data_IF_072841128730
#
_entry.id   IF_072841128730
#
_cell.length_a   1.000
_cell.length_b   1.000
_cell.length_c   1.000
_cell.angle_alpha   90.00
_cell.angle_beta   90.00
_cell.angle_gamma   90.00
#
_symmetry.space_group_name_H-M   'P 1'
#
loop_
_entity.id
_entity.type
_entity.pdbx_description
1 polymer ?
#
# COMPACT_ATOMS: atom_id res chain seq x y z
N UNK A 1 0.93 8.40 -11.47
CA UNK A 1 1.30 9.22 -10.44
C UNK A 1 1.98 7.96 -9.70
N UNK A 2 2.66 7.83 -8.34
CA UNK A 2 3.17 7.27 -7.35
C UNK A 2 1.94 7.51 -6.21
N UNK A 3 1.96 5.91 -5.55
CA UNK A 3 1.09 5.43 -4.98
C UNK A 3 1.51 4.61 -3.86
N UNK A 4 0.96 4.38 -2.77
CA UNK A 4 1.08 2.86 -1.78
C UNK A 4 0.88 1.88 -2.48
N UNK A 5 1.11 0.38 -2.31
CA UNK A 5 0.55 -0.93 -3.07
C UNK A 5 -0.82 -1.15 -2.19
N UNK A 6 -1.62 -0.74 -2.90
CA UNK A 6 -2.89 -1.12 -2.44
C UNK A 6 -3.97 -1.53 -3.44
N UNK A 7 -5.03 -2.66 -3.35
CA UNK A 7 -6.12 -2.77 -3.81
C UNK A 7 -7.85 -3.00 -3.19
N UNK A 8 -8.49 -4.24 -3.46
CA UNK A 8 -9.38 -4.05 -3.28
C UNK A 8 -9.97 -5.35 -1.97
N UNK A 9 -11.23 -5.19 -1.07
CA UNK A 9 -11.36 -6.37 -0.47
C UNK A 9 -12.16 -7.18 -1.03
N UNK A 10 -11.92 -8.37 -1.02
CA UNK A 10 -13.08 -9.55 -1.89
C UNK A 10 -13.90 -9.84 -0.64
N UNK A 11 -15.43 -9.91 -0.84
CA UNK A 11 -16.51 -10.18 0.13
C UNK A 11 -15.97 -11.57 1.11
N UNK A 12 -15.83 -11.18 2.09
CA UNK A 12 -15.70 -12.31 3.42
C UNK A 12 -14.23 -11.93 3.53
N UNK A 13 -12.95 -11.56 2.77
CA UNK A 13 -12.00 -11.70 3.15
C UNK A 13 -12.06 -10.42 3.95
N UNK A 14 -10.78 -10.89 4.90
CA UNK A 14 -10.30 -9.46 6.18
C UNK A 14 -9.75 -8.76 5.64
N UNK A 15 -9.30 -7.23 6.03
CA UNK A 15 -7.91 -6.52 5.75
C UNK A 15 -7.00 -6.96 5.50
N UNK A 16 -6.27 -7.78 6.68
CA UNK A 16 -4.88 -8.12 6.12
C UNK A 16 -4.69 -8.79 5.36
N UNK A 17 -5.72 -9.94 4.91
CA UNK A 17 -5.34 -11.06 4.10
C UNK A 17 -5.69 -10.77 2.66
N UNK A 18 -6.73 -9.28 2.78
CA UNK A 18 -6.39 -8.72 1.36
C UNK A 18 -5.52 -8.37 0.68
N UNK A 19 -4.48 -7.22 2.02
CA UNK A 19 -3.29 -6.24 1.81
C UNK A 19 -2.17 -7.31 1.82
N UNK A 20 -2.30 -8.19 2.07
CA UNK A 20 -1.30 -9.47 1.57
C UNK A 20 -1.74 -9.79 0.48
N UNK A 21 -2.55 -10.43 -0.30
CA UNK A 21 -2.75 -10.86 -1.36
C UNK A 21 -2.34 -10.18 -2.46
N UNK A 22 -3.06 -8.58 -2.39
CA UNK A 22 -2.14 -6.98 -3.36
C UNK A 22 -1.44 -7.14 -3.12
N UNK A 23 -0.16 -7.04 -1.96
CA UNK A 23 1.04 -7.21 -2.45
C UNK A 23 1.82 -8.14 -3.02
N UNK A 24 1.19 -9.28 -3.01
CA UNK A 24 1.83 -10.47 -3.96
C UNK A 24 1.24 -10.40 -5.53
N UNK A 25 -0.11 -9.74 -5.73
CA UNK A 25 -0.60 -9.89 -7.00
C UNK A 25 -0.08 -8.58 -7.53
N UNK A 26 0.33 -7.53 -6.99
CA UNK A 26 0.52 -6.50 -7.89
C UNK A 26 2.00 -6.14 -7.65
N UNK A 27 2.91 -6.12 -6.80
CA UNK A 27 4.14 -6.21 -6.79
C UNK A 27 5.50 -7.57 -6.19
N UNK A 28 4.30 -9.00 -6.38
CA UNK A 28 5.31 -10.15 -6.22
C UNK A 28 5.53 -10.65 -4.78
N UNK A 29 5.81 -9.60 -3.87
CA UNK A 29 6.55 -9.48 -2.78
C UNK A 29 5.87 -10.65 -1.76
N UNK A 30 6.72 -11.64 -1.25
CA UNK A 30 5.52 -13.17 -0.33
C UNK A 30 6.49 -13.18 1.01
N UNK A 31 7.43 -12.38 1.18
CA UNK A 31 8.31 -12.78 2.57
C UNK A 31 8.04 -11.74 3.17
N UNK A 32 6.42 -11.33 3.56
CA UNK A 32 6.62 -9.91 4.39
C UNK A 32 5.67 -10.48 5.75
N UNK A 33 5.73 -9.20 6.42
CA UNK A 33 6.03 -9.26 7.94
C UNK A 33 4.84 -8.13 8.22
N UNK A 34 3.51 -8.38 8.93
CA UNK A 34 2.70 -7.10 8.91
C UNK A 34 2.77 -6.57 10.77
N UNK A 35 3.57 -5.52 10.92
CA UNK A 35 3.97 -5.36 12.20
C UNK A 35 2.87 -4.17 12.60
N UNK A 36 1.85 -3.36 11.98
CA UNK A 36 0.68 -2.85 12.87
C UNK A 36 -0.23 -2.32 11.77
N UNK A 37 -1.23 -2.01 12.14
CA UNK A 37 -2.34 -0.95 11.37
C UNK A 37 -1.92 0.12 11.93
N UNK A 38 -1.51 1.18 10.80
CA UNK A 38 -1.06 2.42 11.37
C UNK A 38 -1.66 3.61 11.08
N UNK A 39 -2.77 3.52 10.11
CA UNK A 39 -3.25 4.42 9.86
C UNK A 39 -5.17 3.93 9.40
N UNK A 40 -6.21 4.82 8.81
CA UNK A 40 -7.48 4.78 8.26
C UNK A 40 -7.91 5.65 7.86
N UNK A 41 -8.17 5.67 6.91
CA UNK A 41 -8.37 7.22 6.33
C UNK A 41 -9.80 6.61 5.26
N UNK A 42 -10.84 7.71 4.58
CA UNK A 42 -11.50 7.84 3.87
C UNK A 42 -11.80 8.96 3.02
N UNK A 43 -11.99 8.02 2.02
CA UNK A 43 -11.90 9.47 0.50
C UNK A 43 -13.48 9.30 -0.56
N UNK A 44 -14.12 10.33 -0.93
CA UNK A 44 -14.93 9.47 -1.91
C UNK A 44 -14.35 9.97 -3.42
N UNK A 45 -14.65 9.11 -4.60
CA UNK A 45 -14.56 8.88 -5.54
C UNK A 45 -15.57 8.46 -6.46
N UNK A 46 -16.10 9.41 -7.18
CA UNK A 46 -17.48 9.71 -7.98
C UNK A 46 -18.42 9.13 -6.68
N UNK A 47 -19.15 8.44 -7.43
CA UNK A 47 -20.58 7.86 -6.21
C UNK A 47 -20.23 7.14 -5.23
N UNK A 48 -18.89 6.31 -5.14
CA UNK A 48 -18.65 4.97 -4.06
C UNK A 48 -17.71 6.16 -2.69
N UNK A 49 -17.92 5.72 -1.79
CA UNK A 49 -17.25 6.24 -0.79
C UNK A 49 -15.93 4.87 -0.45
N UNK A 50 -15.07 5.34 -0.43
CA UNK A 50 -13.87 4.34 -0.48
C UNK A 50 -13.69 4.42 1.38
N UNK A 51 -13.14 3.50 1.83
CA UNK A 51 -12.64 3.06 3.01
C UNK A 51 -11.27 2.35 3.34
N UNK A 52 -10.30 2.63 3.91
CA UNK A 52 -9.33 2.60 3.86
C UNK A 52 -8.35 2.15 4.76
N UNK A 53 -7.69 0.68 4.85
CA UNK A 53 -7.13 0.15 5.87
C UNK A 53 -5.58 0.33 5.90
N UNK A 54 -4.50 0.84 6.49
CA UNK A 54 -3.03 1.11 6.08
C UNK A 54 -2.48 0.41 7.44
N UNK A 55 -1.55 -0.94 6.52
CA UNK A 55 -0.42 -1.52 7.49
C UNK A 55 0.71 -1.10 7.29
N UNK A 56 1.65 -0.96 8.66
CA UNK A 56 3.00 -0.90 7.98
C UNK A 56 3.56 -2.62 8.02
N UNK A 57 4.25 -2.43 6.99
CA UNK A 57 4.81 -3.93 6.31
C UNK A 57 6.30 -3.95 6.18
N UNK A 58 6.82 -5.06 6.75
CA UNK A 58 8.20 -5.29 6.41
C UNK A 58 8.24 -6.35 5.30
N UNK A 59 9.37 -6.18 4.81
CA UNK A 59 9.82 -6.85 3.77
C UNK A 59 11.18 -6.50 3.01
N UNK A 60 11.48 -8.05 2.35
CA UNK A 60 13.32 -7.87 1.93
C UNK A 60 13.27 -6.86 0.85
N UNK A 61 13.91 -6.02 1.04
CA UNK A 61 14.45 -4.98 -0.49
C UNK A 61 15.36 -5.91 -1.20
N UNK A 62 15.94 -7.19 -1.14
CA UNK A 62 16.81 -7.68 -1.85
C UNK A 62 15.23 -8.74 -2.65
N UNK A 63 14.27 -8.97 -2.02
CA UNK A 63 13.21 -9.91 -2.98
C UNK A 63 13.05 -9.47 -4.26
N UNK A 64 13.02 -9.82 -4.88
CA UNK A 64 12.78 -9.34 -6.85
C UNK A 64 11.21 -8.83 -7.07
N UNK A 65 11.03 -7.49 -6.95
CA UNK A 65 9.88 -6.85 -7.31
C UNK A 65 9.34 -7.17 -8.97
N UNK A 66 8.47 -7.80 -8.82
CA UNK A 66 7.46 -8.11 -9.78
C UNK A 66 5.98 -7.68 -10.34
N UNK A 67 6.11 -6.34 -11.01
CA UNK A 67 4.79 -6.12 -10.98
C UNK A 67 4.08 -6.53 -12.31
N UNK A 68 2.67 -7.11 -11.79
CA UNK A 68 1.75 -7.54 -12.55
C UNK A 68 1.16 -6.71 -13.02
N UNK A 69 0.52 -7.19 -14.89
CA UNK A 69 -0.15 -6.42 -15.64
C UNK A 69 -1.75 -6.77 -14.91
N UNK A 70 -2.14 -5.29 -14.54
CA UNK A 70 -3.45 -5.11 -13.78
C UNK A 70 -4.64 -6.25 -14.12
N UNK A 71 -5.16 -6.59 -13.13
CA UNK A 71 -6.71 -7.12 -13.59
C UNK A 71 -7.78 -6.10 -14.46
N UNK A 72 -8.80 -7.02 -15.31
CA UNK A 72 -10.06 -6.23 -15.89
C UNK A 72 -10.26 -5.01 -14.85
N UNK A 73 -10.34 -3.64 -15.05
CA UNK A 73 -10.78 -2.69 -14.75
C UNK A 73 -9.77 -1.81 -13.91
N UNK A 74 -8.37 -2.42 -13.60
CA UNK A 74 -7.14 -1.08 -12.96
C UNK A 74 -6.43 -1.09 -13.76
N UNK A 75 -5.88 0.04 -13.21
CA UNK A 75 -4.68 0.57 -13.93
C UNK A 75 -3.58 -0.36 -13.90
N UNK A 76 -2.84 -0.50 -14.58
CA UNK A 76 -1.59 -1.24 -14.31
C UNK A 76 -0.32 -0.48 -13.68
N UNK A 77 -0.12 -1.05 -12.58
CA UNK A 77 1.68 -0.70 -12.59
C UNK A 77 2.86 -0.45 -13.14
N UNK A 78 3.46 0.58 -13.65
CA UNK A 78 4.24 0.56 -14.29
C UNK A 78 5.45 0.65 -13.95
N UNK A 79 5.87 0.89 -12.57
CA UNK A 79 6.89 1.20 -11.85
C UNK A 79 7.26 0.90 -10.17
N UNK A 80 7.76 0.69 -10.00
CA UNK A 80 7.78 0.73 -8.38
C UNK A 80 9.70 1.45 -8.09
N UNK A 81 9.71 1.72 -6.81
CA UNK A 81 10.96 2.38 -6.09
C UNK A 81 11.35 1.98 -4.43
N UNK A 82 11.85 1.42 -4.04
CA UNK A 82 11.79 1.91 -2.86
C UNK A 82 12.77 3.15 -2.52
N UNK A 83 11.87 3.73 -1.51
CA UNK A 83 12.10 5.14 -1.36
C UNK A 83 12.52 5.26 0.95
N UNK A 84 13.18 6.19 0.77
CA UNK A 84 13.46 6.75 1.96
C UNK A 84 11.98 7.13 2.47
N UNK A 85 11.59 7.67 3.61
CA UNK A 85 10.00 7.75 4.46
C UNK A 85 10.70 9.39 3.69
N UNK A 86 11.32 10.61 3.85
CA UNK A 86 11.29 11.49 3.07
C UNK A 86 11.01 11.71 1.83
N UNK A 87 12.01 10.84 0.95
CA UNK A 87 11.68 10.75 -0.44
C UNK A 87 10.14 10.37 -1.00
N UNK A 88 9.85 9.66 0.34
CA UNK A 88 8.31 8.77 0.11
C UNK A 88 7.38 10.11 -0.20
N UNK A 89 7.45 10.71 1.17
CA UNK A 89 6.32 12.31 1.33
C UNK A 89 6.47 13.21 0.02
N UNK A 90 7.95 13.64 -0.15
CA UNK A 90 8.11 14.30 -1.79
C UNK A 90 6.94 13.78 -2.90
N UNK A 91 7.36 12.14 -3.18
CA UNK A 91 7.16 11.72 -4.54
C UNK A 91 5.67 11.22 -4.15
N UNK A 92 4.87 11.13 -3.38
CA UNK A 92 3.29 10.87 -3.12
C UNK A 92 2.32 11.76 -3.41
N UNK A 93 1.36 11.74 -4.26
CA UNK A 93 0.40 13.16 -4.33
C UNK A 93 -0.35 13.31 -3.08
N UNK A 94 -1.06 12.34 -2.56
CA UNK A 94 -2.41 12.11 -1.96
C UNK A 94 -1.87 12.65 -0.70
N UNK A 95 -2.54 13.17 0.39
CA UNK A 95 -2.24 13.96 2.03
C UNK A 95 -2.61 12.26 2.72
N UNK A 96 -3.26 11.63 2.30
CA UNK A 96 -3.79 10.48 3.17
C UNK A 96 -2.36 9.13 3.25
N UNK A 97 -1.92 9.53 2.05
CA UNK A 97 -1.14 8.31 2.27
C UNK A 97 0.39 9.13 2.66
N UNK A 98 0.47 10.08 2.61
CA UNK A 98 1.83 10.93 3.22
C UNK A 98 1.54 10.78 4.64
N UNK A 99 -0.16 10.87 5.09
CA UNK A 99 0.02 10.89 6.77
C UNK A 99 -0.14 9.61 7.13
N UNK A 100 0.08 8.41 6.57
CA UNK A 100 0.55 7.16 6.33
C UNK A 100 2.28 6.82 6.77
N UNK A 101 2.63 7.43 5.65
CA UNK A 101 4.30 7.18 6.05
C UNK A 101 4.36 8.42 7.45
N UNK A 102 4.26 9.41 7.61
CA UNK A 102 3.88 10.35 8.55
C UNK A 102 3.90 9.09 10.12
N UNK A 103 2.77 8.44 10.00
CA UNK A 103 2.42 7.55 11.24
C UNK A 103 3.16 6.28 11.06
N UNK A 104 3.79 5.47 9.96
CA UNK A 104 4.90 4.63 9.84
C UNK A 104 6.28 4.84 10.58
N UNK A 105 7.03 6.43 10.32
CA UNK A 105 8.19 7.22 11.08
C UNK A 105 7.74 6.84 12.59
N UNK A 106 6.53 7.25 12.86
CA UNK A 106 6.18 7.84 14.62
C UNK A 106 5.99 6.40 15.43
N UNK A 107 5.55 5.37 14.62
CA UNK A 107 5.95 3.84 15.09
C UNK A 107 7.03 3.38 14.93
N UNK A 108 8.10 3.66 14.33
CA UNK A 108 9.08 2.74 14.30
C UNK A 108 10.33 3.72 15.21
N UNK A 109 9.75 4.87 15.69
CA UNK A 109 10.20 5.68 16.43
C UNK A 109 10.54 5.53 17.82
N UNK A 110 9.66 4.71 17.86
CA UNK A 110 9.15 4.66 19.73
C UNK A 110 10.26 3.25 19.73
#
# INVERSE_FOLDING_TARGET
VWRLVKGGVIEGEADPEAMRREIAEEVGLRDVRVLEKINYYEFQYMDLRHLVSVYLVEADMNEDVTLQSGSEGETAILDHAWLSPEEALETLYWEDEKSSVRAAMGYLKK
#
